data_IF_100485243096
#
_entry.id   IF_100485243096
#
_cell.length_a   1.000
_cell.length_b   1.000
_cell.length_c   1.000
_cell.angle_alpha   90.00
_cell.angle_beta   90.00
_cell.angle_gamma   90.00
#
_symmetry.space_group_name_H-M   'P 1'
#
loop_
_entity.id
_entity.type
_entity.pdbx_description
1 polymer ?
#
# COMPACT_ATOMS: atom_id res chain seq x y z
N UNK A 1 18.64 33.21 -14.86
CA UNK A 1 17.59 33.07 -16.03
C UNK A 1 17.74 31.66 -16.17
N UNK A 2 17.31 30.45 -15.83
CA UNK A 2 17.36 29.35 -16.16
C UNK A 2 16.14 28.57 -16.25
N UNK A 3 15.90 28.59 -17.34
CA UNK A 3 14.88 27.56 -17.07
C UNK A 3 14.15 26.18 -16.83
N UNK A 4 13.28 25.96 -15.92
CA UNK A 4 13.06 24.94 -15.55
C UNK A 4 13.38 23.97 -16.25
N UNK A 5 14.26 22.96 -16.05
CA UNK A 5 14.64 21.53 -16.66
C UNK A 5 12.99 20.79 -16.45
N UNK A 6 12.54 20.83 -15.44
CA UNK A 6 10.84 19.86 -15.24
C UNK A 6 10.01 20.32 -16.60
N UNK A 7 10.13 20.95 -17.78
CA UNK A 7 9.29 21.45 -18.30
C UNK A 7 10.05 20.39 -19.75
N UNK A 8 11.55 19.64 -19.44
CA UNK A 8 11.95 19.35 -20.73
C UNK A 8 11.69 17.96 -20.44
N UNK A 9 11.68 17.53 -19.51
CA UNK A 9 11.34 15.98 -19.15
C UNK A 9 9.83 15.82 -19.54
N UNK A 10 8.64 16.71 -19.54
CA UNK A 10 7.57 16.31 -19.91
C UNK A 10 7.09 15.74 -21.10
N UNK A 11 8.24 16.41 -22.39
CA UNK A 11 8.29 16.13 -23.48
C UNK A 11 9.48 15.09 -24.21
N UNK A 12 9.86 14.62 -23.46
CA UNK A 12 11.24 14.01 -24.08
C UNK A 12 11.13 12.13 -23.66
N UNK A 13 9.84 11.51 -22.63
CA UNK A 13 9.86 10.47 -22.70
C UNK A 13 9.08 9.59 -23.75
N UNK A 14 8.44 10.36 -25.46
CA UNK A 14 7.46 9.30 -25.83
C UNK A 14 8.34 9.21 -27.49
N UNK A 15 9.26 8.38 -27.91
CA UNK A 15 9.80 8.15 -28.89
C UNK A 15 11.12 7.43 -28.88
N UNK A 16 10.15 6.05 -29.18
CA UNK A 16 11.12 4.68 -29.94
C UNK A 16 10.67 3.19 -28.98
N UNK A 17 9.94 3.04 -30.16
CA UNK A 17 9.16 1.92 -29.58
C UNK A 17 10.06 0.43 -30.35
N UNK A 18 11.08 -0.24 -30.00
CA UNK A 18 11.37 -1.60 -30.12
C UNK A 18 11.19 -2.77 -28.29
N UNK A 19 10.11 -3.17 -28.89
CA UNK A 19 9.70 -4.37 -28.52
C UNK A 19 11.19 -5.40 -28.36
N UNK A 20 11.75 -5.51 -27.46
CA UNK A 20 13.12 -6.11 -27.09
C UNK A 20 12.13 -7.48 -26.26
N UNK A 21 11.56 -8.52 -26.82
CA UNK A 21 11.36 -9.75 -25.88
C UNK A 21 12.82 -10.84 -25.83
N UNK A 22 13.12 -10.42 -24.73
CA UNK A 22 13.98 -10.77 -23.94
C UNK A 22 13.87 -12.12 -23.14
N UNK A 23 13.81 -13.81 -24.17
CA UNK A 23 13.78 -15.06 -23.92
C UNK A 23 14.95 -14.56 -22.47
N UNK A 24 14.74 -15.28 -21.39
CA UNK A 24 15.97 -15.19 -20.37
C UNK A 24 15.29 -16.69 -20.15
N UNK A 25 16.58 -17.68 -20.79
CA UNK A 25 16.52 -18.62 -19.79
C UNK A 25 17.06 -18.66 -18.29
N UNK A 26 16.94 -19.48 -16.99
CA UNK A 26 16.63 -18.93 -15.59
C UNK A 26 18.91 -19.54 -15.36
N UNK A 27 19.20 -18.01 -14.78
CA UNK A 27 20.10 -17.82 -14.49
C UNK A 27 20.33 -17.66 -13.19
N UNK A 28 20.48 -17.61 -11.79
CA UNK A 28 20.35 -17.49 -10.50
C UNK A 28 21.48 -16.22 -10.57
N UNK A 29 21.27 -14.93 -10.69
CA UNK A 29 22.09 -13.84 -9.65
C UNK A 29 21.44 -12.59 -9.50
N UNK A 30 21.14 -12.36 -8.34
CA UNK A 30 20.58 -10.91 -7.62
C UNK A 30 20.47 -9.70 -8.49
N UNK A 31 19.62 -8.83 -8.12
CA UNK A 31 19.14 -8.09 -8.30
C UNK A 31 18.51 -6.74 -9.18
N UNK A 32 17.60 -6.19 -8.86
CA UNK A 32 16.78 -5.46 -9.65
C UNK A 32 15.53 -5.54 -10.89
N UNK A 33 14.29 -6.05 -9.88
CA UNK A 33 13.01 -6.23 -10.38
C UNK A 33 11.93 -7.38 -10.06
N UNK A 34 12.51 -8.43 -9.40
CA UNK A 34 11.85 -9.23 -8.61
C UNK A 34 11.25 -8.86 -6.92
N UNK A 35 10.27 -8.21 -7.01
CA UNK A 35 9.62 -7.63 -5.45
C UNK A 35 8.53 -8.27 -5.08
N UNK A 36 7.60 -9.55 -5.73
CA UNK A 36 7.39 -10.32 -4.38
C UNK A 36 9.02 -10.66 -3.91
N UNK A 37 8.32 -10.46 -1.76
CA UNK A 37 8.79 -10.87 -1.18
C UNK A 37 9.11 -12.45 -1.56
N UNK A 38 10.72 -12.25 -1.94
CA UNK A 38 11.37 -13.65 -2.08
C UNK A 38 11.49 -14.01 -0.90
N UNK A 39 10.79 -15.00 -0.63
CA UNK A 39 10.49 -16.02 0.68
C UNK A 39 11.74 -16.53 0.70
N UNK A 40 12.73 -16.03 1.31
CA UNK A 40 14.36 -16.49 1.27
C UNK A 40 14.01 -17.88 2.48
N UNK A 41 13.95 -18.82 1.76
CA UNK A 41 13.73 -20.16 2.96
C UNK A 41 15.15 -20.70 3.23
N UNK A 42 16.24 -19.89 2.80
CA UNK A 42 17.66 -19.94 3.85
C UNK A 42 18.02 -19.66 4.78
N UNK A 43 16.97 -18.55 5.26
CA UNK A 43 17.69 -17.80 6.82
C UNK A 43 17.31 -18.70 7.92
N UNK A 44 17.84 -19.72 8.50
CA UNK A 44 17.55 -20.00 9.82
C UNK A 44 18.00 -19.03 10.98
N UNK A 45 16.62 -18.26 11.56
CA UNK A 45 17.35 -17.41 12.77
C UNK A 45 16.89 -18.47 13.98
N UNK A 46 18.31 -18.39 14.28
CA UNK A 46 18.23 -19.26 15.76
C UNK A 46 17.75 -17.83 16.86
N UNK A 47 16.44 -18.10 17.45
CA UNK A 47 16.01 -17.41 18.26
C UNK A 47 16.17 -17.66 19.77
N UNK A 48 17.12 -17.65 20.83
CA UNK A 48 17.29 -18.11 21.90
C UNK A 48 15.76 -17.20 22.95
N UNK A 49 14.82 -18.52 23.15
CA UNK A 49 13.70 -18.02 23.86
C UNK A 49 13.95 -18.20 25.51
N UNK A 50 14.08 -16.96 26.28
CA UNK A 50 14.13 -17.70 27.98
C UNK A 50 12.73 -17.68 27.98
N UNK A 51 12.47 -18.70 28.80
CA UNK A 51 11.15 -18.93 29.67
C UNK A 51 10.82 -18.10 30.45
N UNK A 52 9.35 -17.43 29.83
CA UNK A 52 8.50 -16.44 30.69
C UNK A 52 7.54 -17.53 31.27
N UNK A 53 6.50 -16.62 32.42
CA UNK A 53 5.19 -17.55 32.47
C UNK A 53 4.46 -17.41 31.07
N UNK A 54 4.82 -18.65 30.57
CA UNK A 54 3.92 -18.79 29.31
C UNK A 54 1.71 -18.39 29.33
N UNK A 55 1.74 -17.41 28.72
CA UNK A 55 0.15 -17.42 28.70
C UNK A 55 -0.15 -18.57 27.38
N UNK A 56 -0.79 -19.20 27.58
CA UNK A 56 -1.39 -20.23 26.61
C UNK A 56 -1.62 -19.53 25.53
N UNK A 57 -0.60 -19.91 24.08
CA UNK A 57 -1.09 -19.48 22.76
C UNK A 57 -1.99 -19.24 22.19
N UNK A 58 -3.03 -18.49 21.48
CA UNK A 58 -4.33 -18.40 20.83
C UNK A 58 -4.55 -19.22 19.87
N UNK A 59 -5.71 -19.96 19.98
CA UNK A 59 -6.00 -20.93 19.53
C UNK A 59 -5.83 -20.48 17.45
N UNK A 60 -5.58 -21.61 16.64
CA UNK A 60 -5.01 -21.23 15.43
C UNK A 60 -5.13 -22.85 14.56
N UNK A 61 -5.09 -22.57 13.53
CA UNK A 61 -5.78 -23.01 12.10
C UNK A 61 -4.62 -23.46 10.87
N UNK A 62 -4.30 -24.21 10.43
CA UNK A 62 -3.45 -24.62 10.03
C UNK A 62 -3.71 -24.23 8.23
N UNK A 63 -3.11 -23.81 7.64
CA UNK A 63 -4.21 -22.98 6.18
C UNK A 63 -3.10 -22.99 5.33
N UNK A 64 -3.87 -23.44 3.80
CA UNK A 64 -2.78 -23.53 2.39
C UNK A 64 -3.26 -22.18 1.63
N UNK A 65 -2.15 -21.09 1.41
CA UNK A 65 -2.16 -20.06 0.90
C UNK A 65 -1.38 -20.37 -0.92
N UNK A 66 -2.70 -19.81 -1.65
CA UNK A 66 -2.50 -19.37 -3.26
C UNK A 66 -1.89 -18.05 -3.01
N UNK A 67 -0.35 -17.53 -3.50
CA UNK A 67 -0.11 -15.90 -3.84
C UNK A 67 -0.67 -15.68 -5.22
N UNK A 68 -1.14 -14.48 -5.14
CA UNK A 68 -1.32 -13.48 -6.57
C UNK A 68 -0.40 -13.29 -7.26
N UNK A 69 0.41 -13.54 -8.21
CA UNK A 69 1.20 -12.69 -8.81
C UNK A 69 1.14 -11.35 -9.23
N UNK A 70 1.84 -10.21 -8.45
CA UNK A 70 1.87 -8.91 -8.73
C UNK A 70 2.98 -8.65 -9.99
N UNK A 71 2.76 -7.61 -10.36
CA UNK A 71 3.26 -6.85 -12.03
C UNK A 71 2.88 -5.29 -11.36
N UNK A 72 3.72 -4.75 -11.95
CA UNK A 72 3.98 -3.28 -12.08
C UNK A 72 4.44 -2.47 -13.67
N UNK A 73 3.19 -1.93 -14.36
CA UNK A 73 4.29 -1.38 -15.40
C UNK A 73 5.39 -0.39 -14.71
N UNK A 74 6.27 -0.93 -15.23
CA UNK A 74 7.96 0.32 -14.78
C UNK A 74 7.54 1.69 -15.47
N UNK A 75 6.86 2.20 -16.53
CA UNK A 75 6.82 3.33 -17.12
C UNK A 75 5.58 4.17 -16.57
N UNK A 76 4.09 3.66 -15.87
CA UNK A 76 3.14 4.13 -15.61
C UNK A 76 2.89 3.72 -14.20
N UNK A 77 3.51 3.00 -13.73
CA UNK A 77 3.32 2.74 -12.40
C UNK A 77 1.91 1.83 -12.34
N UNK A 78 1.11 1.36 -13.40
CA UNK A 78 0.28 0.93 -13.04
C UNK A 78 0.73 -1.01 -12.60
N UNK A 79 -0.80 -0.97 -11.21
CA UNK A 79 -0.15 -2.15 -10.57
C UNK A 79 -1.49 -3.38 -11.21
N UNK A 80 -0.99 -4.35 -11.43
CA UNK A 80 -2.23 -6.01 -11.21
C UNK A 80 -1.95 -6.96 -10.84
N UNK A 81 -2.80 -7.86 -9.99
CA UNK A 81 -2.60 -9.03 -9.90
C UNK A 81 -3.02 -10.05 -10.51
N UNK A 82 -2.46 -11.51 -10.86
CA UNK A 82 -3.01 -12.32 -11.82
C UNK A 82 -3.05 -13.64 -10.56
N UNK A 83 -3.84 -14.66 -10.38
CA UNK A 83 -3.78 -15.69 -9.86
C UNK A 83 -3.58 -16.80 -10.32
N UNK A 84 -2.35 -17.57 -9.31
CA UNK A 84 -2.00 -18.83 -10.31
C UNK A 84 -2.34 -19.77 -8.61
N UNK A 85 -2.45 -21.08 -9.26
CA UNK A 85 -2.73 -22.37 -8.26
C UNK A 85 -1.35 -22.77 -8.25
N UNK A 86 -0.62 -22.43 -8.73
CA UNK A 86 0.90 -22.49 -8.42
C UNK A 86 1.61 -22.66 -7.30
N UNK A 87 2.75 -23.46 -6.46
CA UNK A 87 3.52 -23.19 -5.44
C UNK A 87 2.46 -23.05 -3.75
N UNK A 88 1.48 -24.07 -3.70
CA UNK A 88 0.51 -23.26 -2.52
C UNK A 88 2.13 -23.21 -1.53
N UNK A 89 1.56 -22.46 -0.46
CA UNK A 89 2.29 -22.19 0.87
C UNK A 89 1.66 -22.35 2.16
N UNK A 90 2.11 -23.50 3.22
CA UNK A 90 1.65 -23.51 4.04
C UNK A 90 1.81 -22.21 5.73
N UNK A 91 0.64 -22.61 5.87
CA UNK A 91 0.83 -21.24 6.94
C UNK A 91 0.06 -21.55 8.69
N UNK A 92 0.10 -20.68 9.31
CA UNK A 92 -0.89 -21.16 10.85
C UNK A 92 -1.27 -19.40 10.88
N UNK A 93 -2.23 -19.73 10.71
CA UNK A 93 -3.37 -18.24 11.20
C UNK A 93 -4.14 -18.60 12.45
N UNK A 94 -4.17 -17.66 13.37
CA UNK A 94 -4.44 -17.53 14.57
C UNK A 94 -6.53 -17.42 14.44
N UNK A 95 -6.97 -17.76 14.67
CA UNK A 95 -8.60 -17.96 14.99
C UNK A 95 -9.16 -16.92 15.50
N UNK A 96 -8.29 -15.86 15.96
CA UNK A 96 -8.99 -14.74 16.57
C UNK A 96 -8.27 -13.40 15.79
N UNK A 97 -8.77 -12.50 15.69
CA UNK A 97 -8.21 -11.64 15.89
C UNK A 97 -7.15 -10.53 16.92
N UNK A 98 -6.18 -10.11 16.43
CA UNK A 98 -5.24 -9.44 17.29
C UNK A 98 -5.37 -8.32 17.48
N UNK A 99 -6.02 -7.74 16.40
CA UNK A 99 -5.61 -6.16 16.05
C UNK A 99 -7.18 -5.93 15.00
N UNK A 100 -8.43 -4.38 15.49
CA UNK A 100 -9.47 -4.43 14.74
C UNK A 100 -9.24 -2.94 14.50
N UNK A 101 -9.11 -2.75 12.98
CA UNK A 101 -9.62 -1.13 12.54
C UNK A 101 -10.61 -0.52 11.86
N UNK A 102 -10.96 0.44 11.64
CA UNK A 102 -12.25 0.45 11.32
C UNK A 102 -12.90 -0.15 10.12
N UNK A 103 -12.28 -0.97 9.25
CA UNK A 103 -12.84 -1.93 8.17
C UNK A 103 -12.24 -3.22 8.47
N UNK A 104 -11.49 -3.81 8.98
CA UNK A 104 -10.78 -4.76 8.59
C UNK A 104 -9.71 -5.22 10.16
N UNK A 105 -10.26 -6.65 10.33
CA UNK A 105 -9.64 -7.77 11.26
C UNK A 105 -8.29 -7.83 10.90
N UNK A 106 -7.37 -7.97 11.94
CA UNK A 106 -6.03 -8.21 12.21
C UNK A 106 -5.40 -9.77 12.12
N UNK A 107 -5.14 -10.73 11.89
CA UNK A 107 -4.74 -12.11 12.28
C UNK A 107 -3.42 -12.27 12.93
N UNK A 108 -2.54 -12.94 13.32
CA UNK A 108 -1.06 -13.24 12.76
C UNK A 108 -0.86 -14.70 11.95
N UNK A 109 0.11 -14.69 11.33
CA UNK A 109 -0.04 -15.42 10.31
C UNK A 109 1.61 -15.89 10.62
N UNK A 110 2.40 -17.66 10.76
CA UNK A 110 3.18 -18.11 10.60
C UNK A 110 3.28 -18.60 9.51
N UNK A 111 4.04 -18.13 8.58
CA UNK A 111 4.38 -18.98 7.22
C UNK A 111 6.08 -19.22 7.76
N UNK A 112 6.75 -20.22 7.06
CA UNK A 112 7.91 -20.83 7.40
C UNK A 112 8.83 -19.94 8.62
N UNK A 113 7.89 -20.29 9.89
CA UNK A 113 8.41 -19.63 10.65
C UNK A 113 9.37 -18.19 11.09
N UNK A 114 8.49 -17.58 10.00
CA UNK A 114 8.51 -15.96 9.64
C UNK A 114 7.35 -15.70 9.84
N UNK A 115 7.48 -14.83 10.79
CA UNK A 115 5.69 -13.49 11.50
C UNK A 115 5.10 -12.80 10.50
N UNK A 116 4.08 -12.90 9.87
CA UNK A 116 3.14 -11.89 9.24
C UNK A 116 1.86 -11.43 9.53
N UNK A 117 1.14 -10.52 9.19
CA UNK A 117 0.02 -10.19 9.65
C UNK A 117 -0.89 -10.74 8.55
N UNK A 118 -1.77 -11.02 8.76
CA UNK A 118 -3.19 -10.96 7.56
C UNK A 118 -4.55 -10.41 7.40
N UNK A 119 -4.79 -9.64 6.91
CA UNK A 119 -5.84 -8.69 7.02
C UNK A 119 -6.50 -9.08 6.39
N UNK A 120 -7.98 -9.21 6.85
CA UNK A 120 -9.49 -9.10 5.60
C UNK A 120 -10.19 -7.94 6.25
N UNK A 121 -11.46 -7.55 5.21
CA UNK A 121 -12.14 -6.94 4.95
C UNK A 121 -13.55 -7.35 6.71
N UNK A 122 -13.90 -6.67 7.49
CA UNK A 122 -15.32 -7.05 8.07
C UNK A 122 -16.25 -5.78 8.16
N UNK A 123 -16.57 -4.43 7.41
CA UNK A 123 -16.99 -3.73 7.76
C UNK A 123 -16.29 -2.40 6.49
N UNK A 124 -17.56 -2.16 5.17
CA UNK A 124 -16.99 -1.29 4.63
C UNK A 124 -18.01 0.05 4.58
N UNK A 125 -18.23 0.51 5.69
CA UNK A 125 -19.17 1.29 5.83
C UNK A 125 -20.70 1.63 5.83
N UNK A 126 -21.55 0.55 5.74
CA UNK A 126 -23.13 0.59 5.70
C UNK A 126 -23.15 -1.18 5.64
N UNK A 127 -22.76 -2.06 5.19
CA UNK A 127 -23.25 -2.93 5.41
C UNK A 127 -22.95 -4.04 6.90
N UNK A 128 -23.85 -4.99 6.94
CA UNK A 128 -23.66 -5.64 8.15
C UNK A 128 -22.34 -6.93 8.19
N UNK A 129 -22.32 -7.30 6.92
CA UNK A 129 -21.47 -7.99 6.68
C UNK A 129 -20.71 -7.88 5.42
N UNK A 130 -19.52 -8.34 5.29
CA UNK A 130 -18.44 -8.33 3.95
C UNK A 130 -18.54 -8.89 2.74
N UNK A 131 -19.15 -9.02 1.76
CA UNK A 131 -19.20 -10.26 0.83
C UNK A 131 -17.61 -11.16 0.36
N UNK A 132 -17.42 -11.77 0.13
CA UNK A 132 -16.35 -12.50 -0.22
C UNK A 132 -15.61 -11.74 -1.81
N UNK A 133 -16.83 -11.54 -2.83
CA UNK A 133 -16.31 -10.79 -3.65
C UNK A 133 -15.87 -9.54 -3.01
N UNK A 134 -16.72 -8.49 -2.45
CA UNK A 134 -16.48 -7.11 -1.69
C UNK A 134 -15.09 -7.14 -0.61
N UNK A 135 -14.56 -8.29 -0.09
CA UNK A 135 -13.65 -8.40 0.61
C UNK A 135 -12.59 -8.52 -0.64
N UNK A 136 -12.39 -9.60 -1.70
CA UNK A 136 -11.19 -9.71 -2.89
C UNK A 136 -11.21 -8.02 -3.24
N UNK A 137 -12.48 -7.51 -3.50
CA UNK A 137 -12.11 -6.66 -4.21
C UNK A 137 -11.96 -5.03 -3.92
N UNK A 138 -11.76 -4.69 -2.39
CA UNK A 138 -11.21 -4.34 -1.58
C UNK A 138 -9.63 -4.41 -0.84
N UNK A 139 -9.74 -5.34 -0.99
CA UNK A 139 -7.68 -5.79 -0.79
C UNK A 139 -7.15 -5.67 -1.94
N UNK A 140 -7.76 -6.01 -2.84
CA UNK A 140 -7.06 -5.63 -4.39
C UNK A 140 -6.82 -4.25 -4.57
N UNK A 141 -7.63 -3.36 -4.50
CA UNK A 141 -7.32 -1.97 -4.54
C UNK A 141 -6.60 -1.33 -3.53
N UNK A 142 -6.25 -1.78 -2.17
CA UNK A 142 -5.19 -1.63 -1.41
C UNK A 142 -4.08 -2.08 -1.57
N UNK A 143 -3.98 -3.56 -2.20
CA UNK A 143 -2.53 -4.03 -2.84
C UNK A 143 -2.21 -2.86 -4.24
N UNK A 144 -3.49 -2.57 -4.93
CA UNK A 144 -3.00 -1.04 -6.22
C UNK A 144 -2.04 -0.10 -5.45
N UNK A 145 -3.11 0.16 -4.53
CA UNK A 145 -2.39 1.18 -3.26
C UNK A 145 -0.88 1.93 -2.86
N UNK A 146 -0.41 0.65 -2.60
CA UNK A 146 0.21 0.01 -2.07
C UNK A 146 1.77 0.26 -3.20
N UNK A 147 1.19 -0.76 -3.83
CA UNK A 147 1.98 -1.11 -5.46
C UNK A 147 2.03 0.19 -5.88
N UNK A 148 1.25 1.23 -6.37
CA UNK A 148 1.59 2.80 -6.60
C UNK A 148 2.34 3.60 -6.22
N UNK A 149 2.33 3.49 -4.63
CA UNK A 149 2.79 4.43 -3.42
C UNK A 149 4.07 3.76 -3.58
N UNK A 150 4.56 2.42 -3.71
CA UNK A 150 6.16 1.92 -4.15
C UNK A 150 6.81 2.56 -5.05
N UNK A 151 5.79 2.36 -6.43
CA UNK A 151 6.48 2.92 -7.53
C UNK A 151 6.68 4.43 -7.51
N UNK A 152 6.23 5.63 -7.03
CA UNK A 152 5.93 6.67 -6.90
C UNK A 152 6.80 7.44 -6.04
N UNK A 153 7.40 6.35 -4.71
CA UNK A 153 8.10 6.63 -3.83
C UNK A 153 9.88 6.64 -4.54
N UNK A 154 9.80 5.43 -5.00
CA UNK A 154 11.12 5.31 -6.08
C UNK A 154 11.61 6.41 -6.81
N UNK A 155 10.68 6.83 -7.76
CA UNK A 155 10.68 8.01 -8.33
C UNK A 155 11.32 9.30 -7.97
N UNK A 156 10.60 9.80 -6.65
CA UNK A 156 10.32 10.48 -5.91
C UNK A 156 11.40 10.36 -5.09
N UNK A 157 12.47 9.71 -4.78
CA UNK A 157 13.66 9.35 -4.19
C UNK A 157 14.59 9.70 -5.56
N UNK A 158 14.58 9.39 -6.67
CA UNK A 158 15.52 9.21 -7.52
C UNK A 158 15.37 10.52 -8.03
N UNK A 159 14.53 11.68 -7.97
CA UNK A 159 14.30 12.70 -8.32
C UNK A 159 15.03 13.74 -7.34
N UNK A 160 14.50 13.28 -6.01
CA UNK A 160 15.01 14.57 -4.67
C UNK A 160 16.89 14.01 -4.47
N UNK A 161 17.52 12.83 -5.44
CA UNK A 161 19.06 12.79 -5.23
C UNK A 161 19.13 13.18 -5.97
N UNK A 162 18.71 13.52 -7.65
CA UNK A 162 19.39 14.19 -8.79
C UNK A 162 19.28 16.02 -8.28
N UNK A 163 18.46 16.40 -7.61
CA UNK A 163 18.09 17.42 -7.15
C UNK A 163 19.08 18.07 -5.82
N UNK A 164 19.83 17.17 -4.93
CA UNK A 164 21.01 17.11 -3.82
C UNK A 164 19.89 17.24 -2.84
N UNK A 165 17.81 17.09 -2.84
CA UNK A 165 17.30 16.84 -1.98
C UNK A 165 17.36 16.04 -0.91
N UNK A 166 18.12 16.53 0.71
CA UNK A 166 17.76 15.35 1.31
C UNK A 166 16.35 15.26 2.32
N UNK A 167 16.56 14.24 2.24
CA UNK A 167 14.84 13.62 2.78
C UNK A 167 15.21 12.93 3.63
N UNK A 168 13.75 12.52 4.55
CA UNK A 168 13.53 11.32 5.91
C UNK A 168 13.94 9.93 5.01
N UNK A 169 14.22 8.91 5.54
CA UNK A 169 14.20 7.63 5.19
C UNK A 169 12.99 7.43 4.93
N UNK A 170 12.15 6.77 4.42
CA UNK A 170 10.51 6.20 4.01
C UNK A 170 10.86 5.05 2.97
N UNK A 171 10.44 4.06 3.15
CA UNK A 171 9.57 2.74 2.37
C UNK A 171 8.32 2.74 2.40
N UNK A 172 7.65 1.62 1.80
CA UNK A 172 6.45 1.17 1.68
C UNK A 172 6.82 0.02 2.24
N UNK A 173 5.77 -0.87 2.81
CA UNK A 173 5.65 -2.27 3.67
C UNK A 173 5.28 -2.80 2.62
N UNK A 174 6.19 -4.34 2.33
CA UNK A 174 5.89 -5.62 1.62
C UNK A 174 4.71 -5.67 1.93
N UNK A 175 4.12 -6.18 0.63
CA UNK A 175 2.93 -6.76 0.93
C UNK A 175 2.46 -7.77 -0.12
N UNK A 176 1.65 -8.91 0.02
CA UNK A 176 0.85 -10.03 -0.91
C UNK A 176 -0.10 -10.13 -0.57
N UNK A 177 -0.88 -10.49 -1.95
CA UNK A 177 -2.52 -10.80 -1.92
C UNK A 177 -2.27 -12.04 -1.71
N UNK A 178 -3.15 -12.80 -1.26
CA UNK A 178 -3.20 -14.10 -0.87
C UNK A 178 -4.71 -14.90 -0.78
N UNK A 179 -4.74 -15.88 -1.29
CA UNK A 179 -6.50 -16.92 -1.02
C UNK A 179 -5.82 -17.67 -0.12
N UNK A 180 -6.75 -17.93 0.54
CA UNK A 180 -6.62 -19.39 1.55
C UNK A 180 -7.41 -20.30 0.64
N UNK A 181 -6.94 -21.31 1.33
CA UNK A 181 -7.58 -22.66 -0.24
C UNK A 181 -7.51 -24.21 0.33
N UNK A 182 -7.83 -24.68 -0.63
CA UNK A 182 -6.61 -26.50 -0.23
C UNK A 182 -6.42 -26.70 -1.95
N UNK A 183 -5.25 -27.66 -1.77
CA UNK A 183 -4.38 -28.28 -3.17
C UNK A 183 -5.73 -29.76 -3.07
N UNK A 184 -6.51 -29.83 -2.66
CA UNK A 184 -7.68 -31.05 -3.24
C UNK A 184 -8.36 -30.51 -3.46
N UNK A 185 -9.25 -31.36 -4.69
CA UNK A 185 -10.60 -31.10 -5.57
C UNK A 185 -11.79 -31.13 -4.00
N UNK A 186 -11.62 -31.45 -3.18
CA UNK A 186 -12.48 -31.44 -1.89
C UNK A 186 -12.89 -29.74 -1.54
N UNK A 187 -14.46 -30.04 -1.10
CA UNK A 187 -14.93 -29.04 -0.41
C UNK A 187 -14.18 -27.94 0.44
N UNK A 188 -13.62 -27.03 0.28
CA UNK A 188 -12.84 -26.40 0.62
C UNK A 188 -13.95 -25.52 2.15
N UNK A 189 -13.34 -25.48 3.12
CA UNK A 189 -13.62 -24.76 4.37
C UNK A 189 -12.66 -23.86 5.32
N UNK A 190 -13.50 -22.80 4.70
CA UNK A 190 -13.10 -21.42 5.63
C UNK A 190 -12.04 -21.66 6.86
N UNK A 191 -11.30 -21.06 6.86
CA UNK A 191 -10.55 -21.10 8.57
C UNK A 191 -11.56 -20.17 9.56
N UNK A 192 -11.53 -20.59 10.91
CA UNK A 192 -12.45 -19.81 12.01
C UNK A 192 -11.95 -18.05 11.66
N UNK A 193 -11.01 -17.67 11.28
CA UNK A 193 -10.02 -16.23 11.24
C UNK A 193 -10.83 -15.48 9.92
N UNK A 194 -11.71 -16.33 8.73
CA UNK A 194 -12.49 -15.82 7.84
C UNK A 194 -14.17 -15.09 8.59
N UNK A 195 -14.62 -15.54 10.15
CA UNK A 195 -15.89 -15.01 10.29
C UNK A 195 -16.79 -15.79 9.56
N UNK A 196 -16.91 -16.85 8.50
CA UNK A 196 -17.77 -17.09 7.86
C UNK A 196 -17.83 -18.87 8.48
N UNK A 197 -19.34 -19.13 8.94
CA UNK A 197 -19.57 -20.39 8.83
C UNK A 197 -19.35 -21.28 7.55
N UNK A 198 -19.36 -22.55 7.92
CA UNK A 198 -19.20 -23.17 6.17
C UNK A 198 -20.56 -23.34 5.37
N UNK A 199 -21.85 -23.30 5.99
CA UNK A 199 -22.79 -22.82 5.41
C UNK A 199 -22.93 -21.92 5.20
N UNK A 200 -22.94 -20.80 5.69
CA UNK A 200 -22.63 -19.24 5.21
C UNK A 200 -21.72 -18.92 3.88
N UNK A 201 -20.73 -19.61 3.85
CA UNK A 201 -19.35 -19.74 3.05
C UNK A 201 -20.26 -20.46 1.29
N UNK A 202 -20.67 -21.33 1.73
CA UNK A 202 -21.39 -22.28 0.46
C UNK A 202 -22.65 -21.36 0.43
N UNK A 203 -23.35 -20.93 0.96
CA UNK A 203 -23.96 -19.67 0.98
C UNK A 203 -23.81 -18.14 0.03
N UNK A 204 -23.27 -18.08 0.03
CA UNK A 204 -22.34 -16.72 -0.21
C UNK A 204 -21.78 -17.34 -1.47
N UNK A 205 -20.92 -17.92 -1.69
CA UNK A 205 -19.87 -18.64 -2.79
C UNK A 205 -21.10 -18.83 -3.60
N UNK A 206 -22.58 -19.81 -3.76
CA UNK A 206 -23.13 -20.28 -4.81
C UNK A 206 -24.15 -18.51 -4.91
N UNK A 207 -24.60 -17.63 -4.16
CA UNK A 207 -25.04 -16.41 -4.58
C UNK A 207 -24.05 -15.29 -5.57
N UNK A 208 -22.41 -15.61 -5.55
CA UNK A 208 -21.65 -15.04 -6.13
C UNK A 208 -20.85 -15.73 -6.99
N UNK A 209 -21.27 -17.16 -7.44
CA UNK A 209 -20.56 -17.90 -8.59
C UNK A 209 -20.57 -17.29 -10.25
N UNK A 210 -21.27 -17.05 -10.58
CA UNK A 210 -20.97 -16.12 -11.77
C UNK A 210 -20.28 -15.56 -12.21
N UNK A 211 -19.85 -14.29 -10.82
CA UNK A 211 -18.94 -13.56 -11.04
C UNK A 211 -17.60 -13.69 -10.57
N UNK A 212 -17.40 -14.57 -9.93
CA UNK A 212 -16.66 -14.85 -9.36
C UNK A 212 -15.60 -16.44 -10.55
N UNK A 213 -16.72 -17.11 -11.39
CA UNK A 213 -16.88 -18.07 -12.45
C UNK A 213 -15.78 -17.38 -13.59
N UNK A 214 -15.85 -16.21 -14.16
CA UNK A 214 -15.51 -15.23 -15.04
C UNK A 214 -13.94 -15.29 -14.55
N UNK A 215 -13.59 -15.19 -13.33
CA UNK A 215 -12.13 -15.30 -13.13
C UNK A 215 -11.54 -17.07 -12.68
N UNK A 216 -11.53 -17.97 -14.14
CA UNK A 216 -11.57 -19.17 -14.18
C UNK A 216 -10.73 -20.33 -12.79
N UNK A 217 -10.24 -19.38 -12.12
CA UNK A 217 -9.16 -19.49 -10.98
C UNK A 217 -9.97 -19.69 -9.83
N UNK A 218 -10.86 -18.85 -9.43
CA UNK A 218 -11.48 -18.14 -7.97
C UNK A 218 -12.29 -19.30 -7.49
N UNK A 219 -12.80 -19.90 -8.05
CA UNK A 219 -14.05 -20.45 -7.16
C UNK A 219 -14.60 -20.87 -5.70
N UNK A 220 -13.06 -20.61 -5.14
CA UNK A 220 -13.56 -20.97 -3.52
C UNK A 220 -12.44 -20.66 -2.59
N UNK A 221 -12.32 -19.77 -2.51
CA UNK A 221 -10.95 -18.72 -1.78
C UNK A 221 -11.49 -17.55 -1.11
N UNK A 222 -11.10 -17.21 0.41
CA UNK A 222 -11.21 -16.08 0.91
C UNK A 222 -9.90 -15.69 0.63
N UNK A 223 -9.84 -14.00 0.17
CA UNK A 223 -8.50 -13.36 0.09
C UNK A 223 -8.13 -12.40 0.88
N UNK A 224 -6.84 -12.64 1.16
CA UNK A 224 -6.04 -11.68 2.25
C UNK A 224 -4.83 -11.03 1.77
N UNK A 225 -4.90 -9.91 2.63
CA UNK A 225 -3.52 -8.85 2.41
C UNK A 225 -2.59 -9.70 3.55
N UNK A 226 -1.19 -9.91 2.89
CA UNK A 226 -0.61 -10.42 4.39
C UNK A 226 0.89 -9.21 3.81
N UNK A 227 1.34 -9.08 5.24
CA UNK A 227 2.62 -8.22 5.54
C UNK A 227 3.24 -8.46 6.64
N UNK A 228 4.66 -8.28 6.98
CA UNK A 228 5.47 -8.94 7.76
C UNK A 228 4.99 -8.29 9.07
N UNK A 229 4.66 -9.14 9.99
CA UNK A 229 4.48 -8.50 11.43
C UNK A 229 5.41 -7.34 12.09
N UNK A 230 4.80 -6.01 12.37
CA UNK A 230 6.09 -4.89 12.91
C UNK A 230 5.50 -5.38 14.56
N UNK A 231 6.29 -5.45 15.13
CA UNK A 231 5.85 -5.51 17.12
C UNK A 231 5.38 -4.65 17.10
N UNK A 232 5.84 -4.40 18.60
CA UNK A 232 5.06 -3.27 19.30
C UNK A 232 6.44 -1.93 18.75
N UNK A 233 5.46 -1.31 17.67
CA UNK A 233 6.17 0.24 17.18
C UNK A 233 5.25 1.25 17.19
N UNK A 234 5.74 2.14 17.30
CA UNK A 234 5.20 3.73 17.48
C UNK A 234 4.61 3.90 16.09
N UNK A 235 3.23 4.37 16.09
CA UNK A 235 2.52 4.60 14.76
C UNK A 235 2.45 6.16 14.57
N UNK A 236 3.01 6.79 13.58
CA UNK A 236 2.85 7.93 13.34
C UNK A 236 1.92 8.26 11.85
N UNK A 237 0.75 8.90 12.63
CA UNK A 237 -0.51 9.15 11.42
C UNK A 237 0.42 10.97 10.90
N UNK A 238 0.41 10.93 9.53
CA UNK A 238 0.82 12.04 8.55
C UNK A 238 -0.04 12.84 8.03
N UNK A 239 -1.58 12.16 7.72
CA UNK A 239 -2.60 13.04 7.62
C UNK A 239 -3.95 11.99 7.83
N UNK A 240 -5.22 12.43 7.59
CA UNK A 240 -6.28 11.75 7.85
C UNK A 240 -6.86 11.58 6.68
N UNK A 241 -8.13 10.79 6.21
CA UNK A 241 -8.82 10.79 5.08
C UNK A 241 -8.88 12.06 4.43
N UNK A 242 -9.41 12.95 5.05
CA UNK A 242 -9.93 14.70 4.09
C UNK A 242 -8.89 15.23 5.06
N UNK A 243 -7.41 15.04 5.90
CA UNK A 243 -7.15 16.04 6.38
C UNK A 243 -5.65 15.96 6.05
N UNK A 244 -5.21 16.92 5.82
CA UNK A 244 -3.36 17.10 5.28
C UNK A 244 -3.00 17.81 5.72
N UNK A 245 -2.56 17.99 6.70
CA UNK A 245 -1.78 18.98 7.78
C UNK A 245 -0.34 19.35 7.53
N UNK A 246 0.22 20.08 7.72
CA UNK A 246 1.53 20.79 7.40
C UNK A 246 2.62 20.52 8.88
N UNK A 247 3.37 20.09 7.97
CA UNK A 247 4.97 19.79 9.07
C UNK A 247 6.09 20.54 8.88
N UNK A 248 5.89 20.71 10.03
CA UNK A 248 7.53 21.24 10.32
C UNK A 248 8.78 20.73 10.40
N UNK A 249 8.75 19.61 10.78
CA UNK A 249 9.71 18.29 11.05
C UNK A 249 10.05 17.77 9.66
N UNK A 250 11.48 17.13 9.64
CA UNK A 250 11.85 16.78 8.66
C UNK A 250 11.14 15.41 7.93
N UNK A 251 10.31 14.74 9.16
CA UNK A 251 10.18 13.48 8.69
C UNK A 251 8.49 14.01 7.61
N UNK A 252 8.16 14.59 8.60
CA UNK A 252 6.26 15.03 7.79
C UNK A 252 6.81 16.21 6.57
N UNK A 253 7.22 16.88 6.87
CA UNK A 253 8.33 17.85 5.49
C UNK A 253 8.27 17.06 4.06
N UNK A 254 8.97 15.78 4.95
CA UNK A 254 9.03 14.51 3.55
C UNK A 254 8.02 14.10 3.05
N UNK A 255 6.74 13.71 3.84
CA UNK A 255 5.75 13.07 3.75
C UNK A 255 5.02 14.28 2.54
N UNK A 256 5.03 15.54 3.13
CA UNK A 256 4.47 16.17 2.57
C UNK A 256 4.87 16.78 1.15
N UNK A 257 6.07 16.85 1.09
CA UNK A 257 6.73 17.32 -0.38
C UNK A 257 6.57 15.59 -1.30
N UNK A 258 6.45 14.43 -0.61
CA UNK A 258 6.19 13.73 -1.35
C UNK A 258 4.39 13.46 -2.17
N UNK A 259 3.60 13.79 -0.92
CA UNK A 259 1.94 13.93 -1.19
C UNK A 259 2.05 15.05 -2.83
N UNK A 260 2.42 15.93 -2.38
CA UNK A 260 2.64 17.04 -3.69
C UNK A 260 3.17 16.34 -5.03
N UNK A 261 4.40 15.51 -4.59
CA UNK A 261 4.95 15.26 -5.78
C UNK A 261 3.95 13.84 -6.29
N UNK A 262 3.37 13.43 -5.60
CA UNK A 262 2.98 12.22 -6.27
C UNK A 262 1.56 12.76 -7.04
N UNK A 263 1.11 13.93 -6.51
CA UNK A 263 -0.25 14.56 -7.38
C UNK A 263 0.14 15.16 -8.09
N UNK A 264 1.44 16.25 -8.81
CA UNK A 264 1.85 16.57 -10.05
C UNK A 264 1.96 15.64 -10.95
N UNK A 265 3.24 14.83 -10.34
CA UNK A 265 3.71 13.27 -10.86
C UNK A 265 2.13 12.32 -11.83
N UNK A 266 1.45 12.13 -11.34
CA UNK A 266 -0.29 11.98 -11.22
C UNK A 266 -0.93 12.42 -12.41
N UNK A 267 -0.50 13.68 -12.79
CA UNK A 267 -1.51 14.78 -13.69
C UNK A 267 -2.69 15.07 -12.83
N UNK A 268 -2.26 15.45 -11.64
CA UNK A 268 -3.06 16.00 -10.96
C UNK A 268 -4.54 14.76 -10.86
N UNK A 269 -4.13 13.78 -10.77
CA UNK A 269 -5.16 12.61 -11.07
C UNK A 269 -6.00 11.84 -9.77
N UNK A 270 -4.52 11.51 -9.04
CA UNK A 270 -4.34 10.71 -7.69
C UNK A 270 -4.26 11.83 -6.64
N UNK A 271 -4.21 11.81 -5.62
CA UNK A 271 -3.25 11.86 -4.10
C UNK A 271 -3.69 11.10 -3.48
N UNK A 272 -2.41 10.59 -2.72
CA UNK A 272 -2.19 9.99 -0.82
C UNK A 272 -3.14 10.65 -0.08
N UNK A 273 -3.69 9.45 0.52
CA UNK A 273 -4.10 9.85 1.98
C UNK A 273 -4.47 9.10 3.18
N UNK A 274 -4.91 9.12 4.08
CA UNK A 274 -4.49 8.12 5.20
C UNK A 274 -3.35 8.17 5.77
N UNK A 275 -2.33 8.78 5.61
CA UNK A 275 -0.79 8.32 5.37
C UNK A 275 -0.15 7.96 6.69
N UNK A 276 0.25 6.90 7.13
CA UNK A 276 0.49 6.85 8.28
C UNK A 276 2.11 5.83 7.88
N UNK A 277 3.03 5.56 9.18
CA UNK A 277 4.11 5.01 9.12
C UNK A 277 4.19 4.74 10.35
N UNK A 278 5.13 3.08 10.70
CA UNK A 278 5.77 3.15 12.11
C UNK A 278 7.48 2.67 11.95
N UNK A 279 8.21 3.10 12.80
CA UNK A 279 9.30 3.20 12.66
C UNK A 279 9.98 1.37 12.55
N UNK A 280 10.82 1.40 12.04
CA UNK A 280 11.47 0.16 11.57
C UNK A 280 12.44 -0.23 13.47
N UNK A 281 12.48 -1.60 13.61
CA UNK A 281 13.06 -2.11 14.76
C UNK A 281 14.37 -1.90 14.76
N UNK A 282 15.03 -1.98 13.40
CA UNK A 282 16.55 -1.89 13.28
C UNK A 282 17.02 -0.68 13.74
N UNK A 283 18.14 -1.08 14.35
CA UNK A 283 18.61 0.09 15.43
C UNK A 283 19.39 1.01 14.73
N UNK A 284 19.84 0.44 13.47
CA UNK A 284 20.93 1.10 12.55
C UNK A 284 20.21 2.13 11.83
N UNK A 285 18.53 1.67 11.49
CA UNK A 285 17.84 2.30 9.96
C UNK A 285 17.32 3.01 10.59
N UNK A 286 17.43 4.51 10.72
CA UNK A 286 15.56 5.27 10.84
C UNK A 286 15.16 5.32 9.72
N UNK A 287 14.65 4.32 9.10
CA UNK A 287 13.54 4.01 8.24
C UNK A 287 11.99 3.98 8.65
N UNK A 288 11.32 4.93 8.64
CA UNK A 288 9.57 4.59 8.45
C UNK A 288 9.13 3.68 7.18
N UNK A 289 8.44 2.66 7.59
CA UNK A 289 7.42 2.29 6.85
C UNK A 289 6.27 2.33 6.83
N UNK A 290 5.97 2.86 5.44
CA UNK A 290 4.41 3.36 5.37
C UNK A 290 3.42 1.86 4.80
N UNK A 291 2.25 1.95 5.54
CA UNK A 291 1.64 1.12 5.03
C UNK A 291 0.09 1.39 5.54
N UNK A 292 -0.86 0.54 5.06
CA UNK A 292 -2.59 0.75 5.15
C UNK A 292 -2.65 2.16 4.75
N UNK A 293 -2.16 2.67 3.71
CA UNK A 293 -1.99 3.87 2.80
C UNK A 293 -3.80 4.29 1.89
N UNK A 294 -4.11 5.21 1.80
CA UNK A 294 -5.65 5.56 1.02
C UNK A 294 -5.19 6.33 -0.15
N UNK A 295 -5.74 6.41 -1.10
CA UNK A 295 -5.55 7.60 -1.95
C UNK A 295 -7.31 7.99 -2.43
N UNK A 296 -7.08 8.96 -3.21
CA UNK A 296 -7.93 9.36 -3.58
C UNK A 296 -8.14 10.05 -5.16
N UNK A 297 -9.05 9.58 -6.32
CA UNK A 297 -8.24 9.21 -7.50
C UNK A 297 -9.69 10.19 -8.47
N UNK A 298 -9.39 10.45 -9.19
CA UNK A 298 -10.65 11.49 -9.62
C UNK A 298 -11.97 10.68 -10.17
N UNK A 299 -11.73 9.22 -10.05
CA UNK A 299 -13.08 8.22 -10.45
C UNK A 299 -13.61 7.60 -8.94
N UNK A 300 -13.04 8.33 -7.93
CA UNK A 300 -13.33 7.86 -6.80
C UNK A 300 -13.30 5.98 -6.40
N UNK A 301 -12.14 5.22 -7.80
CA UNK A 301 -12.00 4.26 -8.02
C UNK A 301 -10.73 3.10 -6.97
N UNK A 302 -10.23 4.31 -6.24
CA UNK A 302 -9.16 3.55 -5.25
C UNK A 302 -9.65 3.05 -4.09
N UNK A 303 -10.87 2.94 -3.73
CA UNK A 303 -11.62 1.22 -2.39
C UNK A 303 -11.93 1.97 -1.86
N UNK A 304 -12.70 1.63 -0.59
CA UNK A 304 -13.30 2.46 0.54
C UNK A 304 -12.53 3.59 1.40
N UNK A 305 -13.31 4.72 0.86
CA UNK A 305 -12.59 6.22 1.73
C UNK A 305 -12.05 6.50 0.75
N UNK A 306 -11.95 6.53 -0.84
CA UNK A 306 -11.75 7.08 -1.85
C UNK A 306 -12.53 8.24 -1.99
N UNK A 307 -12.73 9.40 -1.35
CA UNK A 307 -13.55 10.75 -1.80
C UNK A 307 -13.74 11.36 -3.22
N UNK A 308 -12.72 10.81 -4.21
CA UNK A 308 -12.90 11.44 -5.25
C UNK A 308 -12.11 12.95 -5.57
N UNK A 309 -12.57 13.37 -6.58
CA UNK A 309 -12.14 15.10 -6.72
C UNK A 309 -12.82 15.88 -5.26
N UNK A 310 -13.24 15.17 -4.35
CA UNK A 310 -13.83 16.12 -2.87
C UNK A 310 -12.34 15.65 -2.33
N UNK A 311 -11.48 14.97 -2.33
CA UNK A 311 -10.67 14.42 -1.18
C UNK A 311 -9.38 14.63 -1.98
N UNK A 312 -9.37 14.89 -3.19
CA UNK A 312 -7.88 15.99 -4.22
C UNK A 312 -8.21 17.54 -3.80
N UNK A 313 -9.74 18.01 -3.94
CA UNK A 313 -9.60 19.08 -3.73
C UNK A 313 -9.37 19.64 -2.47
N UNK A 314 -10.26 18.74 -1.12
CA UNK A 314 -9.18 18.92 0.25
C UNK A 314 -7.85 18.83 0.48
N UNK A 315 -6.84 17.87 -0.30
CA UNK A 315 -5.63 18.33 -0.37
C UNK A 315 -5.44 19.47 -1.17
N UNK A 316 -5.46 19.48 -1.99
CA UNK A 316 -5.23 21.34 -2.77
C UNK A 316 -5.51 22.36 -2.01
N UNK A 317 -6.69 22.56 -1.31
CA UNK A 317 -7.07 23.47 0.09
C UNK A 317 -6.24 23.58 0.79
N UNK A 318 -5.50 22.58 1.72
CA UNK A 318 -5.04 22.20 2.67
C UNK A 318 -2.99 22.57 2.87
N UNK A 319 -2.75 22.07 1.26
CA UNK A 319 -0.97 21.60 0.93
C UNK A 319 -0.76 23.26 0.90
N UNK A 320 0.59 23.54 1.93
CA UNK A 320 1.06 24.40 1.61
C UNK A 320 2.63 24.22 0.92
N UNK A 321 2.82 24.89 -0.23
CA UNK A 321 4.43 24.65 -0.64
C UNK A 321 5.50 25.26 0.34
N UNK A 322 5.98 23.86 0.43
CA UNK A 322 7.51 24.53 1.41
C UNK A 322 8.28 24.09 0.72
N UNK A 323 9.35 25.50 1.33
CA UNK A 323 10.90 25.34 0.56
C UNK A 323 11.69 24.40 -0.72
N UNK A 324 11.16 23.42 0.09
CA UNK A 324 11.41 21.71 -1.09
C UNK A 324 10.57 21.68 -2.17
N UNK A 325 9.50 21.77 -1.99
CA UNK A 325 8.39 21.50 -3.07
C UNK A 325 8.93 22.71 -4.56
N UNK A 326 9.83 24.07 -3.74
CA UNK A 326 10.07 25.01 -4.90
C UNK A 326 11.33 24.77 -5.43
N UNK A 327 12.57 23.93 -4.55
CA UNK A 327 13.45 23.06 -4.62
C UNK A 327 13.24 22.16 -5.82
N UNK A 328 12.76 21.67 -5.56
CA UNK A 328 12.04 19.85 -6.65
C UNK A 328 11.44 21.27 -8.08
N UNK A 329 10.99 22.15 -7.62
CA UNK A 329 10.60 22.98 -9.29
C UNK A 329 9.01 22.00 -9.22
N UNK A 330 8.40 21.89 -8.02
CA UNK A 330 6.92 21.66 -7.86
C UNK A 330 5.63 22.83 -8.47
N UNK A 331 5.04 23.16 -9.30
CA UNK A 331 4.16 23.63 -9.34
C UNK A 331 3.28 24.26 -8.00
N UNK A 332 3.15 25.60 -7.82
CA UNK A 332 2.44 25.66 -6.62
C UNK A 332 0.89 25.07 -6.64
N UNK A 333 0.27 24.95 -6.07
CA UNK A 333 -1.02 24.80 -5.91
C UNK A 333 -2.22 25.83 -5.92
N UNK A 334 -1.43 26.68 -5.02
CA UNK A 334 -2.20 27.67 -5.39
C UNK A 334 -1.65 29.09 -5.38
N UNK A 335 -2.55 29.96 -6.25
CA UNK A 335 -1.48 31.26 -6.24
C UNK A 335 -1.86 32.04 -4.89
N UNK A 336 -0.49 32.83 -5.16
CA UNK A 336 -0.53 33.63 -4.12
C UNK A 336 -1.27 34.80 -4.03
N UNK A 337 -2.49 35.09 -3.13
CA UNK A 337 -2.98 36.03 -3.32
C UNK A 337 -1.89 37.14 -2.98
N UNK A 338 -1.58 37.68 -3.55
CA UNK A 338 -0.16 39.11 -3.19
C UNK A 338 -1.31 39.99 -2.47
N UNK A 339 -0.97 40.03 -1.51
CA UNK A 339 -1.77 40.82 -0.81
C UNK A 339 -1.48 42.03 -0.94
N UNK A 340 -2.30 42.94 -1.75
CA UNK A 340 -2.44 44.63 -2.03
C UNK A 340 -1.80 44.60 -0.15
N UNK A 341 -0.31 45.70 -0.53
CA UNK A 341 0.31 45.73 0.46
C UNK A 341 -0.39 47.32 0.82
N UNK A 342 -1.32 47.58 1.69
CA UNK A 342 -1.77 48.86 2.00
C UNK A 342 -0.52 49.77 2.66
N UNK A 343 -0.06 50.35 1.45
CA UNK A 343 0.81 51.39 1.75
C UNK A 343 0.14 52.46 2.10
N UNK A 344 -0.64 52.47 3.44
CA UNK A 344 -0.98 53.63 3.64
C UNK A 344 0.18 54.94 4.44
N UNK A 345 0.73 55.70 3.30
CA UNK A 345 1.44 57.11 3.21
C UNK A 345 0.93 58.04 4.41
N UNK A 346 0.83 57.42 5.33
CA UNK A 346 0.53 58.61 6.45
C UNK A 346 1.13 59.58 6.82
N UNK A 347 1.75 60.25 5.99
CA UNK A 347 2.50 61.39 6.23
C UNK A 347 1.29 62.62 6.84
N UNK A 348 1.44 62.64 8.40
CA UNK A 348 1.61 63.86 9.28
C UNK A 348 2.23 64.27 10.47
N UNK A 349 3.06 65.41 10.17
CA UNK A 349 3.82 65.45 11.39
C UNK A 349 5.01 66.53 11.04
#
# INVERSE_FOLDING_TARGET
MTGSTLAALRNNNLATTECYSVVIEPYISSKACDHLPTFDVTREASLKISASSATPAPPATQVVFFFAKHSSDAKTGEQSFTWTAENPVSGVLTDVSFNKGKSKLVFRLTINGVAYVAKRCYSLGGESKVSILANRDQLTKEGITLGRTNFFLKNFKQECDSEGIEISAFDVTDFALVREGTVTTESFIPSPASGLAPSEYSDLLEAEKAELAADSNILSSITWLIERERGDVQLRKYSGTLDHPSYSDKQGATINLFQHYVYLFSRKTLVLADIQASESHDKHSHTSILFDLMSHTINGESGAGDHGEQGIKSFVDQHNCVQKCAQMGLEALREREDGESEDEEGTSG
#
